data_IF_357105164439
#
_entry.id   IF_357105164439
#
_cell.length_a   1.000
_cell.length_b   1.000
_cell.length_c   1.000
_cell.angle_alpha   90.00
_cell.angle_beta   90.00
_cell.angle_gamma   90.00
#
_symmetry.space_group_name_H-M   'P 1'
#
loop_
_entity.id
_entity.type
_entity.pdbx_description
1 polymer ?
#
# COMPACT_ATOMS: atom_id res chain seq x y z
N UNK A 1 15.84 2.55 18.88
CA UNK A 1 15.56 1.10 17.68
C UNK A 1 15.53 1.22 16.71
N UNK A 2 15.67 0.52 15.68
CA UNK A 2 15.92 1.38 14.10
C UNK A 2 14.67 -0.01 13.78
N UNK A 3 13.86 0.77 13.35
CA UNK A 3 12.81 -0.42 11.77
C UNK A 3 13.31 -0.62 10.83
N UNK A 4 12.78 -1.19 9.53
CA UNK A 4 13.37 -1.55 8.61
C UNK A 4 11.87 -1.88 7.98
N UNK A 5 11.94 -1.83 6.47
CA UNK A 5 10.66 -1.80 5.87
C UNK A 5 10.98 -2.55 4.38
N UNK A 6 9.78 -3.11 4.14
CA UNK A 6 9.91 -3.80 2.94
C UNK A 6 8.58 -3.69 2.01
N UNK A 7 9.13 -3.55 0.50
CA UNK A 7 7.73 -3.61 -0.50
C UNK A 7 7.96 -4.67 -1.42
N UNK A 8 6.90 -4.94 -2.60
CA UNK A 8 7.91 -5.20 -3.38
C UNK A 8 6.88 -4.76 -4.72
N UNK A 9 8.05 -4.74 -5.87
CA UNK A 9 7.02 -3.87 -7.45
C UNK A 9 7.35 -4.09 -8.65
N UNK A 10 6.70 -4.03 -9.79
CA UNK A 10 7.36 -4.21 -11.09
C UNK A 10 7.28 -3.09 -11.14
N UNK A 11 7.75 -2.94 -13.10
CA UNK A 11 8.06 -1.72 -13.44
C UNK A 11 6.76 -0.70 -13.15
N UNK A 12 5.51 -1.39 -13.66
CA UNK A 12 4.76 -0.49 -13.67
C UNK A 12 4.34 0.09 -12.45
N UNK A 13 4.50 -0.03 -11.63
CA UNK A 13 4.38 0.43 -9.86
C UNK A 13 5.64 1.42 -9.58
N UNK A 14 6.57 1.68 -10.28
CA UNK A 14 8.33 1.98 -9.79
C UNK A 14 7.51 3.48 -9.31
N UNK A 15 6.95 4.39 -9.96
CA UNK A 15 6.92 5.73 -9.90
C UNK A 15 6.01 5.99 -8.45
N UNK A 16 4.95 4.22 -7.81
CA UNK A 16 4.72 4.45 -6.62
C UNK A 16 5.62 4.47 -5.42
N UNK A 17 6.55 3.25 -6.33
CA UNK A 17 7.32 2.76 -5.09
C UNK A 17 8.78 3.72 -4.66
N UNK A 18 8.28 4.70 -5.97
CA UNK A 18 9.96 5.79 -5.53
C UNK A 18 8.90 7.04 -5.07
N UNK A 19 7.66 7.21 -4.91
CA UNK A 19 6.69 7.92 -4.08
C UNK A 19 6.91 7.63 -2.45
N UNK A 20 6.41 6.12 -2.50
CA UNK A 20 6.78 5.47 -0.85
C UNK A 20 8.09 5.74 -0.51
N UNK A 21 9.10 5.52 -1.11
CA UNK A 21 10.64 5.68 -0.56
C UNK A 21 10.70 7.28 -0.34
N UNK A 22 10.17 8.08 -0.92
CA UNK A 22 10.65 10.04 -0.66
C UNK A 22 9.58 9.72 0.27
N UNK A 23 8.59 9.54 0.93
CA UNK A 23 7.59 9.54 1.62
C UNK A 23 8.46 9.39 3.25
N UNK A 24 8.73 8.11 3.64
CA UNK A 24 9.19 7.38 4.28
C UNK A 24 10.67 8.43 4.38
N UNK A 25 11.07 8.68 3.58
CA UNK A 25 12.62 9.99 3.68
C UNK A 25 12.57 11.31 4.45
N UNK A 26 11.61 11.66 4.05
CA UNK A 26 11.13 12.80 4.68
C UNK A 26 10.99 12.92 6.51
N UNK A 27 10.83 11.67 6.98
CA UNK A 27 10.52 11.54 8.25
C UNK A 27 11.49 10.82 8.80
N UNK A 28 11.79 9.41 8.11
CA UNK A 28 12.84 8.64 8.59
C UNK A 28 14.19 8.43 7.47
N UNK A 29 15.27 9.12 7.69
CA UNK A 29 16.06 8.98 6.75
C UNK A 29 17.39 7.99 7.57
N UNK A 30 16.66 6.70 7.90
CA UNK A 30 17.76 6.36 9.49
C UNK A 30 17.25 5.00 8.83
N UNK A 31 15.81 4.11 8.23
CA UNK A 31 15.41 3.56 8.16
C UNK A 31 15.66 2.94 6.60
N UNK A 32 16.27 1.06 7.00
CA UNK A 32 16.39 0.45 5.89
C UNK A 32 15.49 0.05 4.95
N UNK A 33 15.20 0.63 3.54
CA UNK A 33 13.99 0.09 2.86
C UNK A 33 14.53 -1.56 1.99
N UNK A 34 14.02 -2.55 2.13
CA UNK A 34 13.70 -3.41 1.48
C UNK A 34 13.27 -3.18 0.02
N UNK A 35 13.35 -3.33 -1.01
CA UNK A 35 12.55 -3.73 -2.18
C UNK A 35 12.77 -4.91 -2.90
N UNK A 36 11.69 -5.66 -3.23
CA UNK A 36 11.98 -6.92 -3.63
C UNK A 36 11.51 -6.53 -5.13
N UNK A 37 12.59 -6.12 -5.98
CA UNK A 37 12.07 -6.05 -7.75
C UNK A 37 11.67 -7.31 -8.64
N UNK A 38 10.53 -7.26 -8.74
CA UNK A 38 9.57 -8.41 -9.87
C UNK A 38 10.10 -8.37 -10.90
N UNK A 39 11.02 -7.51 -11.81
CA UNK A 39 11.32 -7.85 -12.72
C UNK A 39 12.92 -6.96 -12.84
N UNK A 40 13.89 -7.48 -14.00
CA UNK A 40 15.13 -6.78 -14.06
C UNK A 40 15.01 -4.70 -14.48
N UNK A 41 13.90 -5.05 -15.31
CA UNK A 41 13.78 -3.71 -15.48
C UNK A 41 13.33 -2.41 -14.06
N UNK A 42 13.26 -2.63 -13.55
CA UNK A 42 12.72 -2.02 -12.13
C UNK A 42 13.85 -2.10 -11.86
N UNK A 43 14.75 -3.30 -11.19
CA UNK A 43 16.03 -3.32 -10.58
C UNK A 43 16.92 -2.57 -11.12
N UNK A 44 17.31 -2.34 -12.72
CA UNK A 44 18.08 -1.71 -13.10
C UNK A 44 18.28 -0.30 -13.24
N UNK A 45 17.09 0.11 -13.12
CA UNK A 45 16.57 1.43 -13.02
C UNK A 45 16.79 2.08 -11.46
N UNK A 46 16.49 1.01 -10.31
CA UNK A 46 16.31 1.67 -9.22
C UNK A 46 17.59 1.56 -8.82
N UNK A 47 18.89 0.49 -9.06
CA UNK A 47 20.19 0.80 -9.19
C UNK A 47 21.04 1.97 -9.53
N UNK A 48 20.11 2.62 -10.86
CA UNK A 48 20.94 3.92 -11.36
C UNK A 48 20.54 5.04 -10.74
N UNK A 49 19.39 5.29 -10.00
CA UNK A 49 18.70 6.30 -9.13
C UNK A 49 19.65 6.32 -7.35
N UNK A 50 20.63 5.26 -7.00
CA UNK A 50 21.36 5.48 -6.12
C UNK A 50 20.83 5.83 -4.84
N UNK A 51 19.27 5.24 -4.44
CA UNK A 51 18.43 6.18 -3.61
C UNK A 51 19.27 5.56 -2.22
N UNK A 52 19.40 6.15 -1.04
CA UNK A 52 20.05 5.70 0.30
C UNK A 52 19.09 4.72 0.73
N UNK A 53 20.40 4.30 1.86
CA UNK A 53 19.35 3.08 2.30
C UNK A 53 18.29 2.05 2.02
N UNK A 54 18.90 1.70 0.84
CA UNK A 54 17.80 0.90 -0.20
C UNK A 54 18.28 -0.44 -0.17
N UNK A 55 18.04 -1.46 -0.07
CA UNK A 55 18.52 -2.80 -0.32
C UNK A 55 17.12 -3.04 -1.66
N UNK A 56 17.55 -3.55 -2.54
CA UNK A 56 17.24 -4.41 -3.63
C UNK A 56 17.24 -5.61 -3.38
N UNK A 57 16.42 -6.55 -3.38
CA UNK A 57 16.26 -7.63 -3.90
C UNK A 57 15.77 -8.23 -5.24
N UNK A 58 16.41 -9.11 -5.42
CA UNK A 58 16.17 -9.82 -7.04
C UNK A 58 14.82 -10.99 -6.49
N UNK A 59 13.81 -10.89 -7.67
CA UNK A 59 12.86 -12.17 -7.68
C UNK A 59 13.20 -13.45 -7.68
N UNK A 60 14.39 -13.79 -8.80
CA UNK A 60 15.11 -14.88 -8.74
C UNK A 60 16.08 -14.93 -7.32
N UNK A 61 16.26 -14.34 -6.70
CA UNK A 61 16.81 -14.63 -5.17
C UNK A 61 16.20 -15.61 -4.53
N UNK A 62 14.71 -14.77 -4.19
CA UNK A 62 13.63 -15.21 -3.39
C UNK A 62 13.52 -16.60 -4.02
N UNK A 63 12.73 -16.98 -5.19
CA UNK A 63 12.77 -18.02 -5.99
C UNK A 63 14.15 -18.98 -5.73
N UNK A 64 15.48 -18.74 -6.04
CA UNK A 64 16.17 -19.84 -5.39
C UNK A 64 16.10 -20.37 -3.71
N UNK A 65 15.63 -19.32 -3.19
CA UNK A 65 15.68 -19.56 -1.87
C UNK A 65 14.72 -19.91 -1.61
N UNK A 66 13.45 -20.28 -2.11
CA UNK A 66 12.02 -20.63 -1.83
C UNK A 66 11.98 -21.61 -3.30
N UNK A 67 12.26 -22.88 -3.17
CA UNK A 67 12.11 -23.05 -5.17
C UNK A 67 11.00 -23.71 -5.72
N UNK A 68 9.86 -23.80 -4.46
CA UNK A 68 8.43 -23.89 -4.65
C UNK A 68 7.79 -22.84 -5.21
N UNK A 69 8.39 -21.61 -5.28
CA UNK A 69 7.70 -20.42 -5.43
C UNK A 69 7.62 -20.26 -7.27
N UNK A 70 8.39 -21.07 -7.63
CA UNK A 70 8.17 -21.37 -9.46
C UNK A 70 7.37 -22.35 -9.49
N UNK A 71 6.81 -22.96 -9.13
CA UNK A 71 5.58 -23.81 -9.54
C UNK A 71 4.73 -22.88 -9.42
N UNK A 72 3.96 -22.06 -8.34
CA UNK A 72 3.31 -21.54 -7.56
C UNK A 72 3.41 -20.17 -8.84
N UNK A 73 4.00 -19.81 -9.30
CA UNK A 73 4.24 -18.69 -10.54
C UNK A 73 3.60 -19.16 -11.72
N UNK A 74 3.73 -20.72 -12.09
CA UNK A 74 3.33 -20.80 -13.33
C UNK A 74 1.77 -20.75 -12.98
N UNK A 75 0.99 -20.94 -11.78
CA UNK A 75 -0.35 -21.55 -11.63
C UNK A 75 -1.18 -20.60 -11.01
N UNK A 76 -0.31 -19.09 -10.62
CA UNK A 76 -0.65 -17.72 -10.14
C UNK A 76 -1.08 -16.62 -11.09
N UNK A 77 -2.34 -16.05 -11.00
CA UNK A 77 -2.35 -14.67 -11.74
C UNK A 77 -1.06 -13.85 -11.23
N UNK A 78 -0.65 -13.06 -11.85
CA UNK A 78 0.37 -12.14 -11.31
C UNK A 78 0.18 -11.19 -10.35
N UNK A 79 -1.07 -10.74 -9.34
CA UNK A 79 -1.12 -10.39 -7.95
C UNK A 79 -1.33 -11.87 -7.16
N UNK A 80 -2.02 -12.64 -7.44
CA UNK A 80 -1.83 -13.84 -6.43
C UNK A 80 -0.23 -14.22 -6.41
N UNK A 81 0.38 -14.36 -6.81
CA UNK A 81 1.67 -14.28 -6.59
C UNK A 81 2.16 -13.14 -6.19
N UNK A 82 1.96 -12.13 -6.04
CA UNK A 82 2.50 -10.91 -5.57
C UNK A 82 2.17 -11.22 -4.17
N UNK A 83 0.97 -11.71 -3.96
CA UNK A 83 0.43 -11.79 -2.51
C UNK A 83 1.15 -12.95 -2.31
N UNK A 84 1.51 -14.04 -2.50
CA UNK A 84 2.51 -14.98 -2.31
C UNK A 84 3.49 -15.10 -1.63
N UNK A 85 4.40 -14.27 -2.41
CA UNK A 85 5.33 -13.09 -1.96
C UNK A 85 5.92 -12.63 -0.75
N UNK A 86 4.58 -12.07 -0.63
CA UNK A 86 4.67 -11.09 1.03
C UNK A 86 5.36 -11.67 2.19
N UNK A 87 4.57 -12.62 2.72
CA UNK A 87 5.24 -13.52 4.09
C UNK A 87 6.70 -14.01 3.77
N UNK A 88 6.68 -14.54 2.27
CA UNK A 88 8.27 -15.02 1.65
C UNK A 88 9.10 -13.95 1.94
N UNK A 89 9.05 -12.82 1.72
CA UNK A 89 9.46 -11.77 1.67
C UNK A 89 10.31 -11.29 3.06
N UNK A 90 9.40 -10.95 3.94
CA UNK A 90 9.48 -10.59 5.38
C UNK A 90 10.25 -11.97 5.96
N UNK A 91 10.17 -12.88 5.81
CA UNK A 91 10.97 -14.14 6.04
C UNK A 91 12.37 -14.21 5.47
N UNK A 92 12.68 -14.05 4.58
CA UNK A 92 14.03 -13.90 3.88
C UNK A 92 14.65 -12.40 4.09
N UNK A 93 14.16 -11.48 4.86
CA UNK A 93 14.92 -10.47 5.21
C UNK A 93 15.15 -11.05 6.76
N UNK A 94 14.40 -11.34 7.58
CA UNK A 94 14.51 -12.02 8.78
C UNK A 94 16.19 -12.79 8.70
N UNK A 95 15.98 -13.75 7.91
CA UNK A 95 16.94 -14.99 7.77
C UNK A 95 18.19 -14.17 6.87
N UNK A 96 18.03 -13.45 5.98
CA UNK A 96 19.40 -12.82 5.12
C UNK A 96 19.68 -11.85 6.13
N UNK A 97 18.95 -10.88 6.33
CA UNK A 97 19.93 -9.47 6.68
C UNK A 97 19.85 -9.05 8.41
N UNK A 98 19.52 -10.19 9.13
CA UNK A 98 19.19 -10.31 10.62
C UNK A 98 18.37 -9.29 11.20
N UNK A 99 17.51 -8.68 10.59
CA UNK A 99 17.16 -7.75 11.28
C UNK A 99 15.52 -8.18 12.54
N UNK A 100 15.62 -7.27 13.54
CA UNK A 100 15.13 -7.39 14.80
C UNK A 100 13.36 -7.06 14.66
N UNK A 101 12.87 -5.94 13.39
CA UNK A 101 11.37 -5.60 13.16
C UNK A 101 12.15 -5.51 11.88
N UNK A 102 11.06 -5.86 11.00
CA UNK A 102 10.35 -5.69 9.56
C UNK A 102 8.88 -5.47 9.28
N UNK A 103 8.83 -4.35 8.75
CA UNK A 103 7.11 -3.64 8.46
C UNK A 103 6.93 -4.02 6.78
N UNK A 104 6.22 -4.86 6.66
CA UNK A 104 5.72 -4.67 5.08
C UNK A 104 4.75 -3.50 4.41
N UNK A 105 5.13 -3.25 3.06
CA UNK A 105 4.20 -1.94 3.21
C UNK A 105 3.94 -2.40 1.64
N UNK A 106 2.49 -2.09 1.21
CA UNK A 106 2.02 -1.53 -0.26
C UNK A 106 2.49 -0.24 -0.79
N UNK A 107 3.18 -1.00 -2.36
CA UNK A 107 4.25 0.12 -2.95
C UNK A 107 3.01 1.42 -3.36
N UNK A 108 1.78 1.43 -3.30
CA UNK A 108 1.27 2.52 -3.34
C UNK A 108 0.60 2.92 -2.15
N UNK A 109 1.42 2.89 -1.30
CA UNK A 109 0.92 4.05 0.03
C UNK A 109 1.70 5.04 0.46
N UNK A 110 1.99 6.06 1.02
CA UNK A 110 2.03 7.59 1.03
C UNK A 110 2.47 7.99 2.27
N UNK A 111 3.31 8.11 3.59
CA UNK A 111 3.07 8.99 4.45
C UNK A 111 2.83 10.22 4.38
N UNK A 112 2.10 10.60 5.43
CA UNK A 112 1.70 11.47 5.80
C UNK A 112 2.13 12.05 7.31
N UNK A 113 2.74 10.87 7.84
CA UNK A 113 3.83 11.66 9.18
C UNK A 113 4.58 10.13 9.50
N UNK A 114 5.13 10.15 10.48
CA UNK A 114 6.37 9.27 11.26
C UNK A 114 6.46 7.85 11.15
N UNK A 115 6.92 6.89 10.00
CA UNK A 115 6.17 5.68 9.54
C UNK A 115 6.32 4.89 11.11
N UNK A 116 7.55 5.16 11.61
CA UNK A 116 7.88 4.63 13.14
C UNK A 116 6.75 4.43 13.93
N UNK A 117 6.07 5.69 14.02
CA UNK A 117 4.90 5.45 15.36
C UNK A 117 4.16 4.19 15.52
N UNK A 118 3.57 3.56 14.53
CA UNK A 118 2.38 2.42 14.87
C UNK A 118 3.39 1.41 15.65
N UNK A 119 4.78 1.28 14.80
CA UNK A 119 5.84 0.17 15.59
C UNK A 119 6.51 0.42 17.03
N UNK A 120 6.09 1.71 17.17
CA UNK A 120 6.41 2.22 18.84
C UNK A 120 5.42 2.20 19.66
N UNK A 121 4.25 2.21 19.25
CA UNK A 121 2.96 2.02 19.61
C UNK A 121 3.00 0.46 20.23
N UNK A 122 2.96 -0.25 19.33
CA UNK A 122 3.22 -1.53 19.17
C UNK A 122 3.73 -1.97 20.15
N UNK A 123 5.23 -1.61 20.26
CA UNK A 123 6.44 -1.71 21.58
C UNK A 123 6.04 -1.45 22.77
N UNK A 124 5.43 -0.42 22.58
CA UNK A 124 4.79 -0.03 23.69
C UNK A 124 3.81 -0.95 25.03
N UNK A 125 3.16 -1.65 24.24
CA UNK A 125 1.90 -2.40 24.21
C UNK A 125 2.26 -3.89 24.62
N UNK A 126 3.83 -3.87 24.36
CA UNK A 126 4.69 -5.46 24.92
C UNK A 126 4.18 -6.31 23.52
N UNK A 127 3.96 -5.80 22.39
CA UNK A 127 3.73 -6.57 21.49
C UNK A 127 4.98 -6.76 20.20
N UNK A 128 4.52 -7.97 19.67
CA UNK A 128 5.94 -8.49 18.66
C UNK A 128 5.72 -8.06 16.98
N UNK A 129 3.87 -7.99 16.85
CA UNK A 129 3.69 -8.36 15.93
C UNK A 129 2.25 -7.34 15.69
N UNK A 130 2.34 -6.37 14.57
CA UNK A 130 1.38 -5.62 14.06
C UNK A 130 1.03 -5.59 12.67
N UNK A 131 -0.61 -5.54 12.92
CA UNK A 131 -1.72 -5.76 11.72
C UNK A 131 -2.62 -4.75 11.49
N UNK A 132 -2.84 -3.95 10.41
CA UNK A 132 -4.03 -3.11 10.27
C UNK A 132 -5.33 -3.30 9.86
N UNK A 133 -5.86 -2.18 10.46
CA UNK A 133 -7.58 -2.59 9.94
C UNK A 133 -8.07 -2.18 8.56
N UNK A 134 -8.81 -2.75 7.77
CA UNK A 134 -9.23 -1.94 6.36
C UNK A 134 -9.92 -0.77 7.31
N UNK A 135 -10.54 -0.86 8.61
CA UNK A 135 -11.37 0.44 8.82
C UNK A 135 -12.55 1.02 8.34
N UNK A 136 -13.37 -0.53 7.87
CA UNK A 136 -14.77 0.05 7.08
C UNK A 136 -16.14 0.62 7.31
N UNK A 137 -16.13 1.52 7.31
CA UNK A 137 -17.52 2.06 7.86
C UNK A 137 -18.32 1.15 8.25
N UNK A 138 -19.19 1.71 9.49
CA UNK A 138 -20.17 0.88 10.00
C UNK A 138 -21.17 1.22 9.45
N UNK A 139 -21.62 0.64 8.29
CA UNK A 139 -22.81 1.14 7.30
C UNK A 139 -23.23 -0.40 7.15
N UNK A 140 -24.30 -0.49 6.16
CA UNK A 140 -24.40 -2.08 5.55
C UNK A 140 -23.34 -2.25 4.60
N UNK A 141 -23.16 -1.33 3.93
CA UNK A 141 -21.87 -1.54 2.81
C UNK A 141 -20.63 -1.66 3.36
N UNK A 142 -20.25 -1.12 4.06
CA UNK A 142 -19.09 -1.27 5.06
C UNK A 142 -18.87 -2.81 5.36
N UNK A 143 -20.01 -3.09 6.25
CA UNK A 143 -20.23 -4.55 6.71
C UNK A 143 -20.54 -5.62 5.78
N UNK A 144 -20.81 -5.39 5.09
CA UNK A 144 -20.62 -6.26 3.94
C UNK A 144 -19.10 -6.32 3.07
N UNK A 145 -18.47 -5.04 2.95
CA UNK A 145 -16.98 -5.18 2.57
C UNK A 145 -16.42 -5.94 3.48
N UNK A 146 -16.24 -5.65 5.15
CA UNK A 146 -15.62 -5.92 6.02
C UNK A 146 -15.91 -8.10 5.77
N UNK A 147 -16.95 -8.28 5.68
CA UNK A 147 -17.50 -9.89 5.37
C UNK A 147 -16.77 -10.74 4.29
N UNK A 148 -16.90 -9.63 2.58
CA UNK A 148 -16.33 -10.17 1.88
C UNK A 148 -14.05 -9.96 2.08
N UNK A 149 -14.15 -8.98 2.20
CA UNK A 149 -12.34 -8.87 2.22
C UNK A 149 -11.98 -8.58 3.20
N UNK A 150 -12.30 -9.08 5.03
CA UNK A 150 -11.73 -9.35 5.70
C UNK A 150 -11.59 -7.81 6.52
N UNK A 151 -11.53 -8.05 8.19
CA UNK A 151 -11.29 -6.98 8.93
C UNK A 151 -9.97 -6.27 8.51
N UNK A 152 -8.54 -7.12 8.73
CA UNK A 152 -7.33 -6.99 8.20
C UNK A 152 -7.26 -6.44 7.29
N UNK A 153 -6.32 -5.60 6.52
CA UNK A 153 -5.42 -5.65 5.27
C UNK A 153 -3.90 -5.27 5.16
N UNK A 154 -3.48 -6.39 4.44
CA UNK A 154 -1.81 -6.41 3.90
C UNK A 154 -1.38 -4.99 3.58
N UNK A 155 -1.37 -3.97 4.01
CA UNK A 155 -1.15 -2.50 3.56
C UNK A 155 0.12 -2.07 4.18
N UNK A 156 0.56 -2.42 5.69
CA UNK A 156 1.11 -2.54 6.44
C UNK A 156 1.29 -3.03 8.38
N UNK A 157 2.23 -4.25 8.10
CA UNK A 157 2.09 -5.00 8.93
C UNK A 157 3.56 -5.46 9.39
N UNK A 158 3.61 -5.37 10.79
CA UNK A 158 5.35 -5.65 11.12
C UNK A 158 5.18 -6.57 11.59
N UNK A 159 6.46 -7.66 11.82
CA UNK A 159 6.81 -8.80 12.47
C UNK A 159 8.08 -8.35 12.88
N UNK A 160 8.45 -9.40 14.18
CA UNK A 160 9.93 -9.13 14.86
C UNK A 160 10.43 -10.74 14.65
N UNK A 161 11.55 -10.96 15.06
CA UNK A 161 12.52 -11.86 14.91
C UNK A 161 12.29 -12.60 16.16
N UNK A 162 11.44 -12.50 16.90
CA UNK A 162 10.58 -13.54 18.40
C UNK A 162 9.89 -14.54 17.77
N UNK A 163 9.66 -15.48 18.84
CA UNK A 163 9.29 -16.62 18.30
C UNK A 163 7.48 -16.64 17.90
N UNK A 164 7.16 -15.95 18.99
CA UNK A 164 5.33 -15.84 18.78
C UNK A 164 5.15 -15.44 17.16
N UNK A 165 5.79 -14.16 16.83
CA UNK A 165 5.62 -12.97 15.61
C UNK A 165 6.29 -14.12 14.13
N UNK A 166 7.10 -14.77 14.53
CA UNK A 166 7.70 -16.11 13.43
C UNK A 166 6.69 -17.06 13.63
N UNK A 167 6.19 -17.45 14.40
CA UNK A 167 5.39 -18.71 14.30
C UNK A 167 4.17 -18.68 13.44
N UNK A 168 3.19 -16.50 13.73
CA UNK A 168 2.36 -16.27 12.80
C UNK A 168 2.49 -15.72 11.53
N UNK A 169 3.82 -15.41 11.36
CA UNK A 169 4.67 -15.09 9.62
C UNK A 169 4.55 -16.91 9.54
N UNK A 170 5.39 -17.62 9.72
CA UNK A 170 4.80 -19.18 9.39
C UNK A 170 3.66 -20.14 8.68
N UNK A 171 2.61 -19.64 9.28
CA UNK A 171 1.02 -19.87 9.55
C UNK A 171 0.79 -19.29 8.48
N UNK A 172 1.13 -18.03 8.04
CA UNK A 172 0.52 -16.90 7.08
C UNK A 172 1.27 -17.46 5.87
N UNK A 173 2.43 -17.53 5.98
CA UNK A 173 3.19 -18.44 4.92
C UNK A 173 2.78 -19.88 4.33
N UNK A 174 2.63 -20.26 4.96
CA UNK A 174 1.66 -21.79 4.50
C UNK A 174 0.66 -21.69 4.20
N UNK A 175 -0.06 -20.81 4.29
CA UNK A 175 -1.75 -20.40 3.94
C UNK A 175 -1.28 -20.06 2.86
N UNK A 176 -1.16 -19.18 2.45
CA UNK A 176 -0.70 -18.53 1.16
C UNK A 176 -0.14 -19.78 -0.03
N UNK A 177 0.82 -20.85 0.66
CA UNK A 177 1.34 -21.79 -0.37
C UNK A 177 0.16 -22.13 -0.69
N UNK A 178 -0.55 -22.37 0.24
CA UNK A 178 -1.88 -23.72 -0.03
C UNK A 178 -2.59 -23.07 -1.32
N UNK A 179 -3.36 -21.83 -0.77
CA UNK A 179 -4.57 -21.12 -0.99
C UNK A 179 -3.83 -19.87 -1.33
N UNK A 180 -4.27 -18.95 -2.52
CA UNK A 180 -3.66 -17.38 -2.46
C UNK A 180 -4.70 -16.91 -3.45
N UNK A 181 -5.72 -17.78 -4.36
CA UNK A 181 -6.70 -17.50 -5.32
C UNK A 181 -7.31 -16.02 -4.84
N UNK A 182 -8.20 -15.65 -6.08
CA UNK A 182 -8.81 -14.54 -5.85
C UNK A 182 -10.16 -14.82 -6.41
N UNK A 183 -11.02 -15.24 -5.45
CA UNK A 183 -12.24 -15.61 -6.26
C UNK A 183 -13.50 -15.29 -4.87
N UNK A 184 -14.00 -13.63 -5.92
CA UNK A 184 -15.13 -13.04 -4.44
C UNK A 184 -16.34 -14.33 -4.39
N UNK A 185 -16.58 -14.71 -5.34
CA UNK A 185 -17.56 -15.77 -5.59
C UNK A 185 -17.50 -17.13 -4.45
N UNK A 186 -16.49 -17.30 -3.51
CA UNK A 186 -16.10 -18.11 -2.79
C UNK A 186 -15.41 -17.64 -1.76
N UNK A 187 -15.44 -16.39 -1.96
CA UNK A 187 -14.54 -15.24 -0.50
C UNK A 187 -13.61 -15.84 -0.68
N UNK A 188 -12.56 -15.94 -1.08
CA UNK A 188 -11.57 -16.75 -1.38
C UNK A 188 -10.98 -14.80 -1.85
N UNK A 189 -10.13 -14.20 -1.32
CA UNK A 189 -9.28 -12.84 -1.38
C UNK A 189 -8.15 -13.14 -1.15
N UNK A 190 -7.14 -13.29 -1.70
CA UNK A 190 -5.72 -13.85 -1.52
C UNK A 190 -5.41 -13.90 -0.17
N UNK A 191 -4.41 -13.06 0.26
CA UNK A 191 -3.89 -13.36 1.63
C UNK A 191 -3.73 -12.75 3.00
N UNK A 192 -4.73 -11.73 2.46
CA UNK A 192 -5.33 -11.02 3.84
C UNK A 192 -6.27 -11.41 5.08
N UNK A 193 -7.08 -12.17 4.35
CA UNK A 193 -8.06 -13.04 4.87
C UNK A 193 -7.40 -13.74 6.26
N UNK A 194 -6.19 -14.42 6.51
CA UNK A 194 -5.28 -15.41 6.65
C UNK A 194 -5.04 -14.29 8.33
N UNK A 195 -5.25 -13.43 8.44
CA UNK A 195 -4.58 -12.00 8.93
C UNK A 195 -5.82 -12.43 10.53
N UNK A 196 -7.11 -12.76 9.91
CA UNK A 196 -8.21 -12.21 10.92
C UNK A 196 -7.53 -13.49 12.05
N UNK A 197 -6.87 -15.29 11.91
CA UNK A 197 -6.72 -15.78 13.17
C UNK A 197 -5.67 -15.15 13.99
N UNK A 198 -4.83 -13.96 13.89
CA UNK A 198 -3.54 -13.89 14.26
C UNK A 198 -4.13 -13.04 15.56
N UNK A 199 -5.26 -12.44 15.89
CA UNK A 199 -5.52 -12.10 17.34
C UNK A 199 -5.57 -13.24 18.27
N UNK A 200 -6.50 -14.15 17.50
CA UNK A 200 -6.50 -15.57 18.54
C UNK A 200 -5.54 -16.42 18.25
N UNK A 201 -4.64 -16.33 17.73
CA UNK A 201 -3.17 -17.15 17.98
C UNK A 201 -2.39 -17.00 18.85
N UNK A 202 -2.66 -15.23 18.99
CA UNK A 202 -1.24 -14.76 19.70
C UNK A 202 -1.96 -13.35 20.37
N UNK A 203 -1.52 -13.58 22.11
CA UNK A 203 -1.99 -12.04 22.73
C UNK A 203 -0.92 -10.85 22.25
N UNK A 204 0.46 -11.15 21.75
CA UNK A 204 1.44 -10.25 20.85
C UNK A 204 1.28 -9.67 20.26
N UNK A 205 0.23 -9.83 19.58
CA UNK A 205 -0.79 -8.75 18.08
C UNK A 205 -1.09 -7.69 18.39
N UNK A 206 -0.79 -6.47 18.16
CA UNK A 206 -0.95 -5.29 18.32
C UNK A 206 -2.03 -4.98 16.96
N UNK A 207 -3.20 -4.44 17.46
CA UNK A 207 -3.91 -3.90 15.93
C UNK A 207 -3.47 -2.37 16.12
N UNK A 208 -3.08 -2.38 15.13
CA UNK A 208 -2.99 -0.63 14.79
C UNK A 208 -4.06 0.27 14.84
N UNK A 209 -4.36 1.87 15.48
CA UNK A 209 -4.79 2.72 16.23
C UNK A 209 -5.36 2.95 14.45
N UNK A 210 -6.50 3.94 14.18
CA UNK A 210 -7.26 4.72 13.76
C UNK A 210 -6.52 5.28 13.11
N UNK A 211 -6.12 5.97 11.82
CA UNK A 211 -5.22 6.68 11.17
C UNK A 211 -4.05 6.12 10.83
N UNK A 212 -3.72 5.36 10.94
CA UNK A 212 -2.90 3.89 10.32
C UNK A 212 -3.75 2.93 9.60
N UNK A 213 -3.64 3.79 8.15
CA UNK A 213 -4.55 2.61 6.92
C UNK A 213 -5.43 4.04 6.41
N UNK A 214 -5.29 4.84 6.13
CA UNK A 214 -6.69 5.78 5.73
C UNK A 214 -6.65 5.44 4.22
N UNK A 215 -7.62 5.06 3.76
CA UNK A 215 -7.51 4.69 2.29
C UNK A 215 -8.76 4.87 1.26
N UNK A 216 -9.40 4.88 -0.02
CA UNK A 216 -10.69 5.04 -0.56
C UNK A 216 -12.00 4.90 0.29
N UNK A 217 -11.57 3.55 0.64
CA UNK A 217 -12.99 3.12 1.26
C UNK A 217 -13.12 3.22 2.83
N UNK A 218 -12.65 4.07 3.28
CA UNK A 218 -12.87 4.55 4.70
C UNK A 218 -12.60 6.28 4.49
N UNK A 219 -12.38 6.56 3.92
CA UNK A 219 -11.52 8.71 4.04
C UNK A 219 -13.44 9.32 4.18
N UNK A 220 -14.32 8.21 3.75
CA UNK A 220 -15.74 9.16 4.13
C UNK A 220 -16.23 9.54 5.62
N UNK A 221 -15.52 8.86 6.23
CA UNK A 221 -15.66 8.60 7.52
C UNK A 221 -15.19 10.00 8.38
N UNK A 222 -14.32 10.62 7.56
CA UNK A 222 -13.10 12.04 8.04
C UNK A 222 -14.02 12.99 7.45
N UNK A 223 -13.97 14.28 8.20
CA UNK A 223 -14.90 15.50 8.12
C UNK A 223 -13.67 16.17 7.23
N UNK A 224 -12.08 16.77 7.99
CA UNK A 224 -11.20 17.02 7.53
C UNK A 224 -10.15 16.66 7.82
N UNK A 225 -9.03 17.22 7.35
CA UNK A 225 -7.68 16.88 8.04
C UNK A 225 -6.82 18.17 8.47
N UNK A 226 -5.96 18.34 9.11
CA UNK A 226 -4.99 20.03 9.64
C UNK A 226 -3.65 19.08 9.67
N UNK A 227 -2.89 19.65 8.66
CA UNK A 227 -1.44 19.66 8.40
C UNK A 227 -0.39 20.78 8.66
N UNK A 228 0.17 20.14 9.97
CA UNK A 228 1.42 20.97 10.77
C UNK A 228 2.68 19.86 10.05
N UNK A 229 3.47 19.96 11.00
CA UNK A 229 4.78 19.31 10.74
C UNK A 229 4.01 17.75 10.41
N UNK A 230 3.71 17.29 10.99
CA UNK A 230 2.65 15.96 11.02
C UNK A 230 1.16 15.97 10.47
N UNK A 231 0.79 15.49 9.83
CA UNK A 231 -0.76 14.87 9.40
C UNK A 231 -1.59 14.56 10.75
N UNK A 232 -2.70 15.45 10.83
CA UNK A 232 -3.83 14.86 11.52
C UNK A 232 -5.48 14.82 11.12
N UNK A 233 -5.94 13.50 10.89
CA UNK A 233 -7.28 13.60 10.41
C UNK A 233 -8.29 13.54 11.52
N UNK A 234 -9.33 14.56 11.11
CA UNK A 234 -10.64 14.75 12.23
C UNK A 234 -12.01 13.80 11.74
N UNK A 235 -12.61 12.75 12.66
CA UNK A 235 -13.76 12.18 12.07
C UNK A 235 -14.88 12.79 12.03
N UNK A 236 -15.66 12.49 11.84
CA UNK A 236 -17.57 13.00 11.32
C UNK A 236 -18.06 13.08 13.25
N UNK A 237 -17.81 12.49 13.59
CA UNK A 237 -17.65 12.43 15.19
C UNK A 237 -16.95 13.82 16.36
N UNK A 238 -16.05 14.55 15.25
CA UNK A 238 -15.09 15.41 15.79
C UNK A 238 -13.55 14.72 16.55
N UNK A 239 -13.30 13.47 16.50
CA UNK A 239 -12.35 12.85 17.12
C UNK A 239 -11.44 13.28 16.20
N UNK A 240 -9.80 13.38 16.63
CA UNK A 240 -8.88 13.61 16.15
C UNK A 240 -7.87 12.66 16.46
N UNK A 241 -7.26 12.23 14.81
CA UNK A 241 -6.26 11.00 15.03
C UNK A 241 -4.97 11.80 14.09
N UNK A 242 -3.82 10.42 14.23
CA UNK A 242 -2.91 11.07 13.62
C UNK A 242 -2.63 10.22 12.38
N UNK A 243 -2.69 11.13 11.67
CA UNK A 243 -2.76 10.14 9.52
C UNK A 243 -1.48 9.78 9.72
N UNK A 244 -0.72 8.74 9.64
CA UNK A 244 0.50 7.71 9.37
C UNK A 244 0.38 8.14 8.06
N UNK A 245 -0.37 7.31 7.29
CA UNK A 245 -0.28 7.00 5.56
C UNK A 245 -1.81 7.14 5.48
N UNK A 246 -1.43 7.16 3.62
CA UNK A 246 -3.09 7.04 2.65
C UNK A 246 -2.33 6.09 1.38
N UNK A 247 -3.47 5.21 1.55
CA UNK A 247 -3.24 3.76 0.93
C UNK A 247 -4.35 4.15 -0.41
N UNK A 248 -3.18 4.48 -1.95
CA UNK A 248 -3.61 5.07 -2.93
C UNK A 248 -4.39 4.05 -3.91
N UNK A 249 -4.84 3.15 -3.39
CA UNK A 249 -5.77 1.51 -4.24
C UNK A 249 -6.49 2.48 -5.29
N UNK A 250 -6.69 2.14 -6.37
CA UNK A 250 -7.19 2.20 -7.47
C UNK A 250 -7.34 3.64 -7.85
N UNK A 251 -6.10 3.98 -7.57
CA UNK A 251 -5.89 5.38 -8.40
C UNK A 251 -5.43 4.65 -10.11
N UNK A 252 -6.11 5.77 -10.98
CA UNK A 252 -6.00 5.10 -12.23
C UNK A 252 -5.58 6.44 -13.33
N UNK A 253 -4.72 6.35 -14.07
CA UNK A 253 -4.79 7.80 -15.14
C UNK A 253 -5.32 7.40 -16.18
N UNK A 254 -5.75 8.29 -16.22
CA UNK A 254 -7.07 8.23 -17.34
C UNK A 254 -6.32 9.19 -18.94
N UNK A 255 -5.50 10.20 -18.47
CA UNK A 255 -4.37 10.42 -19.53
C UNK A 255 -3.34 11.13 -18.74
N UNK A 256 -2.58 11.73 -19.33
CA UNK A 256 -0.77 12.03 -19.11
C UNK A 256 -1.61 13.15 -17.68
N UNK A 257 -2.25 13.87 -17.44
CA UNK A 257 -2.96 14.95 -16.46
C UNK A 257 -4.18 14.72 -15.95
N UNK A 258 -4.70 13.78 -16.14
CA UNK A 258 -6.12 13.14 -15.52
C UNK A 258 -6.32 11.82 -14.75
N UNK A 259 -6.65 11.91 -13.53
CA UNK A 259 -6.65 10.79 -12.65
C UNK A 259 -8.05 10.68 -12.39
N UNK A 260 -8.26 9.48 -12.05
CA UNK A 260 -9.43 8.88 -11.46
C UNK A 260 -9.15 8.66 -10.30
N UNK A 261 -9.18 9.15 -9.18
CA UNK A 261 -9.31 8.57 -7.42
C UNK A 261 -9.90 7.57 -7.01
N UNK A 262 -11.04 7.21 -7.33
CA UNK A 262 -11.85 6.38 -6.99
C UNK A 262 -12.35 6.43 -5.68
N UNK A 263 -12.92 7.45 -5.26
CA UNK A 263 -13.06 8.14 -3.80
C UNK A 263 -14.68 7.88 -3.95
N UNK A 264 -15.36 8.06 -4.32
CA UNK A 264 -16.59 8.26 -4.04
C UNK A 264 -17.16 10.02 -3.83
N UNK A 265 -18.08 9.71 -2.67
CA UNK A 265 -18.85 11.03 -1.77
C UNK A 265 -17.34 11.01 -1.10
N UNK A 266 -16.57 11.77 -0.74
CA UNK A 266 -15.55 12.50 0.47
C UNK A 266 -15.36 13.93 0.08
N UNK A 267 -15.04 14.65 1.41
CA UNK A 267 -15.23 15.53 1.70
C UNK A 267 -14.01 16.55 0.76
N UNK A 268 -14.13 17.60 0.32
CA UNK A 268 -12.98 18.23 -0.76
C UNK A 268 -12.27 18.56 -0.28
N UNK A 269 -12.12 19.10 0.76
CA UNK A 269 -11.25 19.65 1.91
C UNK A 269 -10.19 18.82 1.41
N UNK A 270 -10.45 17.63 2.21
CA UNK A 270 -9.60 16.30 2.87
C UNK A 270 -9.27 15.81 1.44
N UNK A 271 -10.09 15.70 0.51
CA UNK A 271 -9.49 14.82 -0.58
C UNK A 271 -8.60 15.61 -1.58
N UNK A 272 -8.69 17.31 -1.70
CA UNK A 272 -7.38 17.60 -2.10
C UNK A 272 -6.04 17.56 -1.47
N UNK A 273 -6.12 17.85 -0.05
CA UNK A 273 -5.05 17.77 0.83
C UNK A 273 -4.10 16.39 0.78
N UNK A 274 -5.00 15.62 0.07
CA UNK A 274 -4.10 14.34 0.32
C UNK A 274 -3.72 13.65 -1.20
N UNK A 275 -4.56 14.05 -1.94
CA UNK A 275 -4.54 13.44 -3.29
C UNK A 275 -3.44 14.75 -4.32
N UNK A 276 -3.47 16.03 -3.84
CA UNK A 276 -2.68 16.69 -5.04
C UNK A 276 -1.39 16.48 -4.47
N UNK A 277 -1.15 16.80 -3.30
CA UNK A 277 0.54 16.27 -3.08
C UNK A 277 1.14 15.78 -3.64
N UNK A 278 0.39 14.07 -3.48
CA UNK A 278 0.81 12.54 -3.98
C UNK A 278 1.31 12.52 -5.43
N UNK A 279 0.09 13.37 -6.11
CA UNK A 279 0.15 13.18 -7.52
C UNK A 279 0.92 14.17 -8.52
N UNK A 280 1.09 15.74 -7.60
CA UNK A 280 1.95 15.91 -8.38
C UNK A 280 3.65 15.32 -8.25
N UNK A 281 3.94 14.93 -6.72
CA UNK A 281 4.95 13.78 -6.84
C UNK A 281 5.11 13.11 -7.81
N UNK A 282 4.07 12.26 -7.78
CA UNK A 282 3.77 11.23 -9.31
C UNK A 282 4.25 11.63 -10.43
N UNK A 283 3.64 12.95 -10.75
CA UNK A 283 4.15 13.33 -11.69
C UNK A 283 5.53 13.55 -12.52
N UNK A 284 5.82 14.54 -11.09
CA UNK A 284 6.89 14.68 -11.41
C UNK A 284 8.23 13.58 -11.23
N UNK A 285 8.28 12.39 -10.44
CA UNK A 285 8.84 11.20 -10.76
C UNK A 285 8.62 10.65 -12.18
N UNK A 286 7.40 10.36 -12.93
CA UNK A 286 7.08 10.28 -13.95
C UNK A 286 8.02 10.88 -15.22
N UNK A 287 8.06 11.93 -15.04
CA UNK A 287 8.34 12.73 -15.89
C UNK A 287 10.09 12.80 -15.87
N UNK A 288 11.21 12.53 -14.95
CA UNK A 288 12.24 12.20 -14.89
C UNK A 288 12.40 10.49 -15.35
N UNK A 289 11.72 9.88 -14.81
CA UNK A 289 11.40 8.29 -15.17
C UNK A 289 11.43 8.40 -16.76
N UNK A 290 10.54 9.12 -17.50
CA UNK A 290 10.40 9.09 -18.85
C UNK A 290 11.38 10.07 -19.91
N UNK A 291 12.10 10.92 -18.87
CA UNK A 291 13.37 11.79 -19.36
C UNK A 291 14.43 10.84 -19.44
N UNK A 292 15.59 10.15 -18.71
CA UNK A 292 16.15 9.77 -18.38
C UNK A 292 16.33 8.33 -19.17
N UNK A 293 15.29 7.42 -19.19
CA UNK A 293 14.80 5.89 -19.32
C UNK A 293 13.54 5.90 -20.09
N UNK A 294 13.23 6.81 -20.73
CA UNK A 294 12.01 6.51 -22.01
C UNK A 294 10.92 5.72 -21.50
N UNK A 295 10.94 5.60 -20.00
CA UNK A 295 9.43 4.87 -19.38
C UNK A 295 8.22 5.63 -19.21
N UNK A 296 7.58 4.73 -20.26
CA UNK A 296 6.04 5.55 -20.50
C UNK A 296 5.16 4.44 -19.46
N UNK A 297 4.99 4.99 -17.73
CA UNK A 297 3.92 4.15 -17.15
C UNK A 297 2.66 3.78 -17.79
N UNK A 298 2.29 2.93 -18.11
CA UNK A 298 0.91 2.32 -18.89
C UNK A 298 -0.02 3.38 -18.26
N UNK A 299 -0.93 4.48 -18.39
CA UNK A 299 -2.13 4.93 -18.16
C UNK A 299 -3.25 3.90 -18.63
N UNK A 300 -3.97 3.48 -17.95
CA UNK A 300 -4.99 1.95 -17.86
C UNK A 300 -6.18 2.94 -19.36
N UNK A 301 -6.08 2.58 -20.58
CA UNK A 301 -7.11 3.12 -21.54
C UNK A 301 -8.40 3.47 -21.00
N UNK A 302 -9.36 4.04 -20.34
CA UNK A 302 -10.59 4.26 -20.17
C UNK A 302 -11.30 3.33 -21.48
N UNK A 303 -11.88 1.86 -21.38
CA UNK A 303 -12.26 1.35 -22.63
C UNK A 303 -13.67 2.10 -22.36
N UNK A 304 -13.95 2.40 -24.21
CA UNK A 304 -15.61 3.26 -24.51
C UNK A 304 -16.43 2.86 -23.72
N UNK A 305 -16.78 1.54 -23.08
CA UNK A 305 -17.89 1.03 -22.42
C UNK A 305 -17.93 1.67 -21.05
N UNK A 306 -17.00 2.31 -20.24
CA UNK A 306 -17.28 3.56 -19.32
C UNK A 306 -17.36 5.17 -20.08
N UNK A 307 -18.17 4.96 -21.07
CA UNK A 307 -18.89 6.40 -21.10
C UNK A 307 -18.93 7.46 -20.00
N UNK A 308 -19.52 6.93 -19.12
CA UNK A 308 -19.62 8.16 -17.74
C UNK A 308 -18.36 8.20 -17.62
N UNK A 309 -17.30 7.81 -17.41
CA UNK A 309 -15.88 8.40 -17.42
C UNK A 309 -14.91 9.03 -18.96
N UNK A 310 -15.81 8.47 -19.65
CA UNK A 310 -15.04 10.00 -21.22
C UNK A 310 -16.04 11.04 -21.11
N UNK A 311 -17.41 10.85 -20.73
CA UNK A 311 -18.12 12.32 -20.73
C UNK A 311 -17.39 13.26 -19.40
N UNK A 312 -17.04 12.53 -18.32
CA UNK A 312 -16.48 13.25 -17.43
C UNK A 312 -15.09 14.02 -17.91
N UNK A 313 -14.29 13.15 -18.53
CA UNK A 313 -13.62 13.82 -18.90
C UNK A 313 -13.40 14.53 -20.23
N UNK A 314 -14.27 14.88 -20.91
CA UNK A 314 -14.63 15.69 -22.06
C UNK A 314 -15.46 16.47 -21.22
N UNK A 315 -16.08 16.77 -20.50
CA UNK A 315 -16.34 17.62 -19.50
C UNK A 315 -15.59 18.80 -18.60
N UNK A 316 -15.02 17.90 -18.21
CA UNK A 316 -13.23 18.50 -17.81
C UNK A 316 -12.79 19.08 -18.36
N UNK A 317 -12.65 18.36 -19.90
CA UNK A 317 -11.62 19.38 -20.29
C UNK A 317 -12.11 20.82 -20.93
N UNK A 318 -13.46 21.03 -20.88
CA UNK A 318 -14.55 22.09 -21.28
C UNK A 318 -14.86 23.18 -20.32
N UNK A 319 -14.22 22.74 -19.17
CA UNK A 319 -13.98 23.42 -17.51
C UNK A 319 -15.61 23.37 -17.22
N UNK A 320 -16.99 22.26 -17.79
CA UNK A 320 -18.00 22.51 -17.82
C UNK A 320 -18.74 22.18 -16.74
N UNK A 321 -17.79 21.48 -15.57
CA UNK A 321 -18.19 20.06 -14.61
C UNK A 321 -16.83 20.89 -13.42
N UNK A 322 -17.30 21.62 -11.71
CA UNK A 322 -16.41 21.02 -11.02
C UNK A 322 -16.07 19.91 -10.82
N UNK A 323 -14.57 19.81 -10.78
CA UNK A 323 -13.93 18.58 -10.42
C UNK A 323 -14.38 17.90 -9.11
N UNK A 324 -15.22 18.70 -8.04
CA UNK A 324 -15.54 18.51 -7.21
C UNK A 324 -16.68 17.26 -7.12
N UNK A 325 -17.35 17.19 -8.14
CA UNK A 325 -19.07 16.18 -8.09
C UNK A 325 -18.22 14.95 -8.18
N UNK A 326 -17.23 14.93 -9.45
CA UNK A 326 -16.36 13.59 -9.80
C UNK A 326 -14.92 13.23 -9.47
N UNK A 327 -14.78 12.35 -9.10
CA UNK A 327 -13.96 11.33 -8.67
C UNK A 327 -11.97 11.72 -9.65
N UNK A 328 -12.35 12.19 -10.73
CA UNK A 328 -11.62 12.85 -11.59
C UNK A 328 -10.72 14.12 -11.45
N UNK A 329 -9.61 13.70 -11.21
CA UNK A 329 -8.85 15.19 -10.68
C UNK A 329 -7.51 15.73 -12.42
N UNK A 330 -7.59 16.83 -12.63
CA UNK A 330 -6.77 17.22 -13.44
C UNK A 330 -5.62 18.21 -12.89
N UNK A 331 -4.67 17.54 -12.90
CA UNK A 331 -3.43 18.08 -12.93
C UNK A 331 -2.67 19.09 -13.56
N UNK A 332 -2.39 20.03 -13.78
CA UNK A 332 -2.14 21.30 -14.07
C UNK A 332 -0.66 21.04 -14.34
#
# INVERSE_FOLDING_TARGET
MSFSYCTLFNINYIDKGIALYNSIRRYNEYSILYILCLDMKTENILNSLGMKKVILIKLSDIEKYYPHLIELKENRSFAEYCWTLTPHLIEYIFKKYNELYNTYLDSDIYFYSNPDVPNVEMLRAGCHTLITKHGFPNDVKGKMSEKLYGTYCVQYNTFSNKKESLDLLEIWKNNVIRDCEYNKREGKIGDQKYLEEFPRLSKSVYIAKIGVGIAPWNIKEFSSAIHNKECFIVSNEGEIYQMIFYHFQNLKYLSKNVVNIGVGKANRKLKRMIYIPYLYEINDIRGKLYDRYKIKIQSRSVSRKNWVAFIQKYLMKYKIVDWCLSDIISIK
#
